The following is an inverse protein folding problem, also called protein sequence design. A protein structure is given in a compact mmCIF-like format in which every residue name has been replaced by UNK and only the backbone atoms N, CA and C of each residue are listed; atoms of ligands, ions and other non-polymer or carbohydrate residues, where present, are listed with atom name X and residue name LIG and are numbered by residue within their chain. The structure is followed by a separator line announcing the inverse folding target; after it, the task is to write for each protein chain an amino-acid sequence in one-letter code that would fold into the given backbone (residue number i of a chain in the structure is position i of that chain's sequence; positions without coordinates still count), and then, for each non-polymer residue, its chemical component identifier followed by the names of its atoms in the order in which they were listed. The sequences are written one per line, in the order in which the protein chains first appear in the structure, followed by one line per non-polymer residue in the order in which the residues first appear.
data_IF_772478728438
#
_entry.id   IF_772478728438
#
_cell.length_a   1.000
_cell.length_b   1.000
_cell.length_c   1.000
_cell.angle_alpha   90.00
_cell.angle_beta   90.00
_cell.angle_gamma   90.00
#
_symmetry.space_group_name_H-M   'P 1'
#
loop_
_entity.id
_entity.type
_entity.pdbx_description
1 polymer ?
#
# COMPACT_ATOMS: atom_id res chain seq x y z
N UNK A 1 7.52 -15.25 -17.03
CA UNK A 1 6.64 -14.39 -16.06
C UNK A 1 7.27 -12.73 -16.30
N UNK A 2 5.83 -12.14 -16.15
CA UNK A 2 5.75 -10.75 -16.90
C UNK A 2 6.48 -9.91 -16.40
N UNK A 3 7.59 -8.99 -16.33
CA UNK A 3 8.36 -8.17 -15.68
C UNK A 3 7.79 -6.88 -15.51
N UNK A 4 6.51 -6.69 -16.43
CA UNK A 4 6.11 -5.15 -16.46
C UNK A 4 4.96 -5.22 -16.89
N UNK A 5 3.82 -4.23 -16.34
CA UNK A 5 2.73 -3.62 -16.53
C UNK A 5 2.69 -3.19 -17.70
N UNK A 6 1.53 -3.89 -18.46
CA UNK A 6 1.63 -3.25 -20.28
C UNK A 6 0.61 -2.09 -20.02
N UNK A 7 0.99 -1.31 -21.55
CA UNK A 7 0.33 0.29 -21.87
C UNK A 7 -1.71 0.13 -21.07
N UNK A 8 -1.98 -0.83 -21.59
CA UNK A 8 -3.55 -1.15 -20.75
C UNK A 8 -3.41 -0.50 -19.43
N UNK A 9 -2.64 -2.02 -18.63
CA UNK A 9 -2.85 -1.65 -17.08
C UNK A 9 -2.33 -0.46 -16.97
N UNK A 10 -1.14 0.03 -17.40
CA UNK A 10 -0.45 1.26 -16.79
C UNK A 10 -1.89 2.35 -16.92
N UNK A 11 -2.74 2.60 -17.77
CA UNK A 11 -3.45 3.64 -17.57
C UNK A 11 -4.53 3.45 -16.65
N UNK A 12 -4.32 2.28 -15.76
CA UNK A 12 -5.70 1.68 -14.69
C UNK A 12 -4.36 1.82 -13.22
N UNK A 13 -3.20 1.99 -13.70
CA UNK A 13 -2.66 1.69 -12.28
C UNK A 13 -2.06 3.52 -11.75
N UNK A 14 -1.85 4.34 -12.80
CA UNK A 14 -1.58 5.39 -12.46
C UNK A 14 -2.83 6.25 -11.18
N UNK A 15 -4.32 6.59 -11.82
CA UNK A 15 -5.40 6.94 -11.02
C UNK A 15 -5.61 5.63 -9.51
N UNK A 16 -5.05 4.40 -10.16
CA UNK A 16 -5.19 3.39 -8.57
C UNK A 16 -3.99 3.98 -7.70
N UNK A 17 -2.64 4.16 -8.05
CA UNK A 17 -2.05 4.36 -7.27
C UNK A 17 -2.09 5.44 -6.38
N UNK A 18 -2.86 6.92 -6.82
CA UNK A 18 -3.12 7.77 -6.19
C UNK A 18 -4.05 8.20 -5.22
N UNK A 19 -5.32 6.62 -5.53
CA UNK A 19 -6.15 6.48 -4.53
C UNK A 19 -5.41 5.71 -3.18
N UNK A 20 -4.85 5.05 -3.76
CA UNK A 20 -3.92 3.51 -3.27
C UNK A 20 -3.44 4.49 -1.75
N UNK A 21 -2.86 5.67 -2.44
CA UNK A 21 -1.95 7.22 -1.65
C UNK A 21 -2.81 7.08 -0.74
N UNK A 22 -3.74 8.09 -1.18
CA UNK A 22 -4.88 8.44 -0.15
C UNK A 22 -5.25 7.65 0.87
N UNK A 23 -5.62 6.56 0.73
CA UNK A 23 -6.11 5.62 1.34
C UNK A 23 -5.27 4.55 2.77
N UNK A 24 -3.82 5.05 2.19
CA UNK A 24 -2.57 4.89 3.06
C UNK A 24 -3.30 5.99 3.95
N UNK A 25 -2.43 7.46 3.28
CA UNK A 25 -2.48 8.43 4.18
C UNK A 25 -4.06 8.60 5.74
N UNK A 26 -5.04 8.52 4.91
CA UNK A 26 -6.55 8.61 5.51
C UNK A 26 -5.91 7.69 7.04
N UNK A 27 -5.60 6.29 6.66
CA UNK A 27 -5.41 5.05 7.28
C UNK A 27 -4.38 5.78 8.73
N UNK A 28 -3.33 6.13 8.25
CA UNK A 28 -1.91 6.25 9.42
C UNK A 28 -2.53 7.65 9.88
N UNK A 29 -3.64 8.74 9.39
CA UNK A 29 -4.28 9.54 10.09
C UNK A 29 -5.55 9.09 11.43
N UNK A 30 -5.77 8.64 10.83
CA UNK A 30 -6.73 7.67 12.01
C UNK A 30 -6.34 7.05 13.16
N UNK A 31 -5.26 6.34 12.70
CA UNK A 31 -4.30 5.54 13.70
C UNK A 31 -3.64 7.25 14.71
N UNK A 32 -3.31 7.96 14.25
CA UNK A 32 -3.11 9.18 15.28
C UNK A 32 -4.30 9.58 15.94
N UNK A 33 -5.30 9.65 15.36
CA UNK A 33 -6.25 9.83 16.03
C UNK A 33 -7.04 9.23 17.53
N UNK A 34 -6.68 7.89 17.51
CA UNK A 34 -6.52 6.53 18.32
C UNK A 34 -5.81 7.05 19.22
N UNK A 35 -4.91 7.11 18.52
CA UNK A 35 -3.72 6.98 19.89
C UNK A 35 -4.04 8.21 20.80
N UNK A 36 -4.28 9.00 19.76
CA UNK A 36 -4.77 11.20 20.62
C UNK A 36 -5.94 10.56 21.61
N UNK A 37 -7.04 9.70 21.20
CA UNK A 37 -7.74 9.52 22.04
C UNK A 37 -7.69 8.34 23.80
N UNK A 38 -6.84 7.70 23.52
CA UNK A 38 -6.41 6.93 24.48
C UNK A 38 -6.14 7.87 25.85
N UNK A 39 -7.40 7.26 26.69
CA UNK A 39 -7.45 7.97 28.43
C UNK A 39 -6.74 7.21 28.98
N UNK A 40 -6.02 6.12 28.84
CA UNK A 40 -5.18 5.66 29.60
C UNK A 40 -3.69 6.19 29.69
N UNK A 41 -3.19 6.78 28.91
CA UNK A 41 -2.08 7.50 28.42
C UNK A 41 -1.70 9.12 29.14
N UNK A 42 -0.67 9.16 29.41
CA UNK A 42 -0.70 10.95 29.63
C UNK A 42 0.04 11.28 28.25
N UNK A 43 0.42 12.54 28.23
CA UNK A 43 0.46 13.26 26.82
C UNK A 43 2.01 12.90 26.41
N UNK A 44 2.98 12.57 26.83
CA UNK A 44 3.93 12.14 26.86
C UNK A 44 4.14 11.05 25.71
N UNK A 45 3.50 9.83 26.30
CA UNK A 45 3.25 8.69 26.18
C UNK A 45 2.57 8.67 24.62
N UNK A 46 1.54 9.01 24.53
CA UNK A 46 0.76 9.56 23.29
C UNK A 46 1.85 10.08 22.65
N UNK A 47 2.58 11.23 23.00
CA UNK A 47 3.23 11.74 21.67
C UNK A 47 4.53 10.43 21.18
N UNK A 48 4.91 10.11 22.25
CA UNK A 48 6.61 8.87 21.70
C UNK A 48 5.59 7.93 20.75
N UNK A 49 4.14 7.50 20.92
CA UNK A 49 3.85 6.24 20.42
C UNK A 49 3.38 6.96 19.03
N UNK A 50 2.70 7.53 18.64
CA UNK A 50 2.66 8.60 17.86
C UNK A 50 3.77 9.07 17.06
N UNK A 51 5.39 9.32 17.18
CA UNK A 51 6.02 9.21 17.19
C UNK A 51 6.42 8.11 16.27
N UNK A 52 6.51 7.19 17.05
CA UNK A 52 7.49 5.83 16.72
C UNK A 52 6.46 5.23 15.15
N UNK A 53 4.99 5.07 15.37
CA UNK A 53 3.65 4.46 14.43
C UNK A 53 4.50 5.29 13.17
N UNK A 54 4.49 6.90 13.14
CA UNK A 54 4.72 7.71 12.00
C UNK A 54 5.90 6.48 11.36
N UNK A 55 6.91 7.18 11.88
CA UNK A 55 8.31 6.15 11.67
C UNK A 55 8.36 4.57 10.96
N UNK A 56 7.32 4.08 11.70
CA UNK A 56 7.16 2.69 10.79
C UNK A 56 6.31 2.60 9.59
N UNK A 57 5.49 3.59 9.09
CA UNK A 57 4.60 3.80 8.30
C UNK A 57 5.26 4.48 7.28
N UNK A 58 5.81 5.49 7.24
CA UNK A 58 7.22 6.38 6.75
C UNK A 58 7.95 5.36 5.64
N UNK A 59 8.34 4.53 6.95
CA UNK A 59 8.93 3.53 5.93
C UNK A 59 8.30 1.91 4.79
N UNK A 60 6.83 2.41 5.12
CA UNK A 60 6.00 1.65 4.94
C UNK A 60 5.65 2.06 2.66
N UNK A 61 5.20 3.66 3.38
CA UNK A 61 5.23 4.51 2.38
C UNK A 61 5.91 4.61 1.41
N UNK A 62 7.62 4.74 1.82
CA UNK A 62 8.58 4.51 0.96
C UNK A 62 8.94 3.11 0.21
N UNK A 63 8.65 2.16 0.49
CA UNK A 63 8.47 0.75 0.28
C UNK A 63 8.02 0.75 -0.57
N UNK A 64 6.45 1.25 -0.92
CA UNK A 64 5.31 0.72 -1.49
C UNK A 64 5.13 1.89 -2.37
N UNK A 65 5.12 3.22 -2.47
CA UNK A 65 5.32 4.43 -3.08
C UNK A 65 6.35 4.94 -3.83
N UNK A 66 7.18 4.39 -3.51
CA UNK A 66 8.35 4.60 -4.27
C UNK A 66 8.87 4.99 -5.41
N UNK A 67 9.27 5.61 -6.55
CA UNK A 67 9.21 5.57 -7.64
C UNK A 67 8.40 5.37 -8.86
N UNK A 68 7.63 5.92 -9.60
CA UNK A 68 6.32 5.54 -10.32
C UNK A 68 7.24 5.81 -11.57
N UNK A 69 7.40 4.01 -12.07
CA UNK A 69 7.98 3.75 -13.22
C UNK A 69 7.42 2.41 -13.44
N UNK A 70 7.39 2.13 -14.65
CA UNK A 70 6.43 0.95 -15.37
C UNK A 70 7.41 -0.34 -14.97
N UNK A 71 8.40 -0.26 -14.13
CA UNK A 71 9.61 -1.43 -13.97
C UNK A 71 8.89 -1.62 -12.39
N UNK A 72 8.47 -0.92 -11.70
CA UNK A 72 8.26 -0.56 -10.55
C UNK A 72 6.80 -1.01 -9.86
N UNK A 73 5.69 -0.36 -11.10
CA UNK A 73 4.76 -0.85 -11.21
C UNK A 73 4.10 -1.92 -10.88
N UNK A 74 4.32 -3.18 -11.24
CA UNK A 74 4.07 -4.29 -10.61
C UNK A 74 4.27 -4.57 -9.13
N UNK A 75 5.29 -4.00 -8.46
CA UNK A 75 6.17 -4.52 -7.38
C UNK A 75 4.92 -3.42 -6.12
N UNK A 76 4.69 -2.14 -7.16
CA UNK A 76 3.68 -1.13 -5.95
C UNK A 76 2.24 -1.66 -6.45
N UNK A 77 1.65 -2.80 -6.87
CA UNK A 77 0.28 -3.36 -7.00
C UNK A 77 0.42 -4.35 -6.18
N UNK A 78 1.74 -5.14 -6.00
CA UNK A 78 1.94 -6.25 -4.42
C UNK A 78 1.26 -5.92 -3.93
N UNK A 79 2.27 -4.46 -3.14
CA UNK A 79 2.70 -3.87 -1.70
C UNK A 79 1.20 -3.64 -1.93
N UNK A 80 0.44 -2.82 -3.05
CA UNK A 80 -1.24 -2.29 -2.24
C UNK A 80 -2.08 -3.70 -2.33
N UNK A 81 -1.78 -4.72 -2.75
CA UNK A 81 -2.72 -6.16 -2.54
C UNK A 81 -2.41 -6.41 -0.90
N UNK A 82 -1.22 -6.62 -1.12
CA UNK A 82 -0.76 -7.08 0.48
C UNK A 82 -1.25 -6.43 2.04
N UNK A 83 -1.10 -4.61 1.35
CA UNK A 83 -1.86 -3.94 2.50
C UNK A 83 -3.06 -3.46 2.28
N UNK A 84 -3.85 -4.29 1.45
CA UNK A 84 -5.83 -4.07 1.24
C UNK A 84 -5.88 -2.52 0.52
N UNK A 85 -4.91 -2.21 0.09
CA UNK A 85 -4.91 -0.58 -0.39
C UNK A 85 -6.13 -0.33 -1.48
N UNK A 86 -6.14 -1.40 -2.38
CA UNK A 86 -6.88 -1.71 -3.33
C UNK A 86 -8.13 -3.02 -2.94
N UNK A 87 -9.12 -2.48 -3.63
CA UNK A 87 -10.79 -3.45 -3.87
C UNK A 87 -10.56 -4.58 -4.36
N UNK A 88 -11.16 -5.29 -4.61
CA UNK A 88 -10.60 -6.83 -5.65
C UNK A 88 -11.51 -6.57 -6.66
N UNK A 89 -12.84 -5.09 -6.86
CA UNK A 89 -13.46 -4.60 -8.33
C UNK A 89 -12.03 -3.73 -8.89
N UNK A 90 -11.31 -3.42 -8.27
CA UNK A 90 -10.30 -2.38 -8.67
C UNK A 90 -9.08 -3.41 -9.00
N UNK A 91 -8.96 -4.01 -8.60
CA UNK A 91 -7.75 -5.36 -8.66
C UNK A 91 -8.08 -5.78 -9.98
N UNK A 92 -9.97 -6.35 -10.14
CA UNK A 92 -10.22 -7.41 -11.29
C UNK A 92 -9.82 -6.17 -12.79
N UNK A 93 -9.98 -5.37 -12.95
CA UNK A 93 -9.66 -4.34 -14.06
C UNK A 93 -8.20 -4.63 -14.69
N UNK A 94 -7.63 -5.07 -14.07
CA UNK A 94 -5.94 -5.61 -14.86
C UNK A 94 -6.30 -6.23 -15.06
N UNK A 95 -5.17 -6.64 -16.45
CA UNK A 95 -5.14 -7.52 -17.41
C UNK A 95 -5.08 -9.23 -16.36
N UNK A 96 -5.45 -10.33 -16.86
CA UNK A 96 -5.19 -11.57 -16.44
C UNK A 96 -3.93 -12.01 -15.79
N UNK A 97 -2.60 -11.83 -17.13
CA UNK A 97 -1.13 -11.74 -16.51
C UNK A 97 -1.16 -11.03 -15.73
N UNK A 98 -1.02 -9.99 -15.37
CA UNK A 98 -0.64 -8.65 -14.43
C UNK A 98 -1.19 -9.30 -12.94
N UNK A 99 -2.80 -9.89 -13.23
CA UNK A 99 -3.25 -10.41 -11.48
C UNK A 99 -2.31 -11.62 -11.49
N UNK A 100 -2.48 -12.53 -12.32
CA UNK A 100 -1.43 -13.67 -11.91
C UNK A 100 -0.36 -13.47 -11.21
N UNK A 101 0.77 -13.11 -12.57
CA UNK A 101 1.84 -12.47 -11.74
C UNK A 101 2.19 -12.07 -9.92
N UNK A 102 0.80 -10.98 -9.94
CA UNK A 102 1.30 -10.43 -8.02
C UNK A 102 0.19 -11.50 -7.49
N UNK A 103 -0.20 -12.48 -8.17
CA UNK A 103 -0.82 -13.18 -7.08
C UNK A 103 -0.02 -14.34 -6.65
N UNK A 104 0.84 -14.71 -7.93
CA UNK A 104 1.98 -15.54 -7.73
C UNK A 104 3.17 -15.22 -6.85
N UNK A 105 3.07 -13.58 -6.79
CA UNK A 105 4.45 -13.24 -5.60
C UNK A 105 3.98 -12.81 -4.65
N UNK A 106 2.66 -13.17 -3.92
CA UNK A 106 1.94 -13.00 -2.97
C UNK A 106 1.64 -13.81 -1.96
N UNK A 107 1.82 -15.29 -2.71
CA UNK A 107 2.21 -16.79 -2.39
C UNK A 107 3.09 -16.88 -1.82
N UNK A 108 2.69 -17.15 -0.41
CA UNK A 108 3.76 -17.98 0.68
C UNK A 108 4.73 -18.71 -0.37
N UNK A 109 5.78 -18.72 -0.20
CA UNK A 109 6.81 -20.07 -0.54
C UNK A 109 6.30 -21.02 -0.09
N UNK A 110 6.32 -22.63 -0.72
CA UNK A 110 5.68 -23.63 -0.11
C UNK A 110 7.24 -23.96 0.87
N UNK A 111 6.77 -24.03 1.83
CA UNK A 111 7.19 -24.91 3.06
C UNK A 111 8.23 -26.22 2.66
#
# INVERSE_FOLDING_TARGET
MQDRINESDWRIFKPLREKALERFCERVLDEVVRIRAETGKTQHERYIEIYRMMKERDIELERVFDYLRRSTALMQLVGFRSLGLVTDEEYSRFSAPTRETVDDLLKPLPS
#
